data_IF_006646466893
#
_entry.id   IF_006646466893
#
_cell.length_a   1.000
_cell.length_b   1.000
_cell.length_c   1.000
_cell.angle_alpha   90.00
_cell.angle_beta   90.00
_cell.angle_gamma   90.00
#
_symmetry.space_group_name_H-M   'P 1'
#
loop_
_entity.id
_entity.type
_entity.pdbx_description
1 polymer ?
#
# COMPACT_ATOMS: atom_id res chain seq x y z
N UNK A 1 -1.40 7.59 9.93
CA UNK A 1 -2.78 6.17 10.32
C UNK A 1 -2.98 6.05 8.39
N UNK A 2 -3.15 5.02 8.46
CA UNK A 2 -3.28 4.66 6.82
C UNK A 2 -5.31 4.49 7.03
N UNK A 3 -5.66 4.92 5.88
CA UNK A 3 -7.13 4.99 5.56
C UNK A 3 -7.39 4.79 4.17
N UNK A 4 -8.76 4.44 4.04
CA UNK A 4 -9.36 4.72 2.35
C UNK A 4 -8.83 5.80 2.06
N UNK A 5 -8.18 6.08 0.63
CA UNK A 5 -8.04 6.64 -0.11
C UNK A 5 -6.45 7.31 0.17
N UNK A 6 -5.54 6.88 0.83
CA UNK A 6 -4.15 6.95 1.43
C UNK A 6 -3.16 6.79 0.25
N UNK A 7 -2.55 7.10 -0.06
CA UNK A 7 -1.30 7.00 -1.03
C UNK A 7 -0.13 6.41 -0.67
N UNK A 8 0.18 4.94 -0.65
CA UNK A 8 0.74 4.57 0.47
C UNK A 8 2.18 3.85 -0.75
N UNK A 9 3.26 3.51 0.06
CA UNK A 9 4.49 2.62 -0.78
C UNK A 9 4.33 1.41 -0.31
N UNK A 10 5.10 0.17 -0.58
CA UNK A 10 5.53 -0.82 -0.12
C UNK A 10 7.25 -0.82 0.81
N UNK A 11 7.05 -0.93 2.29
CA UNK A 11 8.06 -0.90 2.93
C UNK A 11 8.94 -1.79 2.90
N UNK A 12 8.91 -3.16 2.80
CA UNK A 12 9.23 -3.95 2.79
C UNK A 12 10.45 -4.18 1.94
N UNK A 13 10.36 -3.70 0.73
CA UNK A 13 11.16 -3.75 -0.26
C UNK A 13 12.57 -3.19 -0.37
N UNK A 14 12.57 -3.62 -0.89
CA UNK A 14 13.94 -3.25 -1.14
C UNK A 14 14.65 -2.60 -1.67
N UNK A 15 15.49 -2.81 -2.10
CA UNK A 15 16.41 -2.94 -2.59
C UNK A 15 16.45 -1.88 -3.55
N UNK A 16 16.83 -1.30 -3.51
CA UNK A 16 17.64 -0.53 -4.55
C UNK A 16 16.97 -0.12 -5.60
N UNK A 17 15.57 0.03 -5.85
CA UNK A 17 14.97 0.06 -6.60
C UNK A 17 14.12 1.16 -6.58
N UNK A 18 13.55 2.01 -6.76
CA UNK A 18 13.12 2.72 -6.17
C UNK A 18 12.43 2.65 -6.73
N UNK A 19 11.41 2.33 -6.76
CA UNK A 19 10.27 2.54 -7.03
C UNK A 19 9.52 2.92 -7.16
N UNK A 20 9.11 2.77 -6.95
CA UNK A 20 8.11 3.87 -6.75
C UNK A 20 6.83 2.95 -7.00
N UNK A 21 6.87 1.72 -5.93
CA UNK A 21 5.41 1.81 -5.93
C UNK A 21 4.57 2.09 -5.28
N UNK A 22 4.12 3.13 -5.58
CA UNK A 22 2.75 4.01 -5.33
C UNK A 22 1.40 2.95 -5.63
N UNK A 23 0.89 2.97 -4.24
CA UNK A 23 -0.62 2.76 -4.58
C UNK A 23 -1.74 2.88 -3.34
N UNK A 24 -2.32 3.26 -4.22
CA UNK A 24 -4.06 3.60 -3.18
C UNK A 24 -5.09 2.62 -2.51
N UNK A 25 -5.05 3.32 -1.24
CA UNK A 25 -5.90 2.25 -0.26
C UNK A 25 -7.52 1.69 -0.79
N UNK A 26 -7.66 1.17 -1.21
CA UNK A 26 -9.24 0.99 -1.80
C UNK A 26 -10.50 0.32 -0.30
N UNK A 27 -9.48 -0.16 0.47
CA UNK A 27 -10.66 -0.43 1.57
C UNK A 27 -9.86 -1.22 2.47
N UNK A 28 -9.76 -1.26 3.49
CA UNK A 28 -9.61 -1.86 4.70
C UNK A 28 -10.08 -2.77 5.01
N UNK A 29 -9.80 -3.98 6.12
CA UNK A 29 -10.30 -4.79 6.73
C UNK A 29 -9.39 -5.72 8.28
N UNK A 30 -9.79 -6.55 8.74
CA UNK A 30 -9.28 -7.41 9.75
C UNK A 30 -9.00 -5.99 10.72
N UNK A 31 -10.18 -5.17 11.16
CA UNK A 31 -10.03 -3.88 12.13
C UNK A 31 -8.66 -3.19 11.65
N UNK A 32 -8.94 -2.67 10.28
CA UNK A 32 -7.71 -2.00 10.14
C UNK A 32 -6.16 -2.42 9.54
N UNK A 33 -6.10 -3.78 9.84
CA UNK A 33 -4.91 -4.33 9.55
C UNK A 33 -4.56 -5.09 8.23
N UNK A 34 -5.49 -4.90 7.43
CA UNK A 34 -5.43 -5.35 6.11
C UNK A 34 -5.55 -4.54 5.32
N UNK A 35 -4.96 -4.32 4.10
CA UNK A 35 -5.25 -3.00 3.33
C UNK A 35 -5.57 -3.78 2.30
N UNK A 36 -6.68 -3.04 0.85
CA UNK A 36 -6.08 -3.79 -0.67
C UNK A 36 -5.90 -2.53 -0.55
N UNK A 37 -5.40 -2.74 -1.86
CA UNK A 37 -4.24 -1.56 -2.54
C UNK A 37 -4.42 -1.48 -3.52
N UNK A 38 -4.41 -0.82 -4.49
CA UNK A 38 -4.31 -0.65 -5.63
C UNK A 38 -2.64 0.22 -6.47
N UNK A 39 -2.10 -1.11 -6.62
CA UNK A 39 -0.56 -0.26 -7.22
C UNK A 39 -0.92 0.10 -8.35
N UNK A 40 -0.26 1.36 -8.62
CA UNK A 40 -0.07 2.04 -9.82
C UNK A 40 0.85 1.51 -11.22
N UNK A 41 2.07 0.88 -10.31
CA UNK A 41 3.00 0.13 -11.47
C UNK A 41 2.30 -1.23 -11.88
N UNK A 42 1.26 -1.98 -11.60
CA UNK A 42 0.81 -2.76 -12.29
C UNK A 42 -0.08 -2.78 -12.60
N UNK A 43 -1.12 -1.94 -12.14
CA UNK A 43 -3.01 -1.65 -12.26
C UNK A 43 -3.71 -2.82 -11.51
N UNK A 44 -3.18 -3.32 -11.12
CA UNK A 44 -3.96 -4.59 -10.13
C UNK A 44 -3.97 -4.31 -8.61
N UNK A 45 -4.78 -4.84 -8.07
CA UNK A 45 -4.71 -4.82 -6.52
C UNK A 45 -4.80 -5.48 -5.87
N UNK A 46 -4.50 -5.75 -4.62
CA UNK A 46 -3.58 -7.03 -3.95
C UNK A 46 -4.20 -6.31 -2.30
N UNK A 47 -4.17 -7.47 -1.71
CA UNK A 47 -4.27 -7.60 0.28
C UNK A 47 -2.65 -7.06 0.16
N UNK A 48 -2.57 -6.36 1.35
CA UNK A 48 -1.41 -6.32 2.03
C UNK A 48 -1.42 -6.48 3.71
N UNK A 49 -0.53 -6.48 4.88
CA UNK A 49 -0.68 -6.13 6.14
C UNK A 49 -0.10 -4.71 5.95
N UNK A 50 -1.38 -3.72 6.38
CA UNK A 50 -0.39 -2.62 6.83
C UNK A 50 0.79 -2.08 7.78
N UNK A 51 1.01 -2.87 8.06
CA UNK A 51 2.41 -3.14 8.66
C UNK A 51 3.32 -2.79 7.50
N UNK A 52 3.10 -3.25 6.42
CA UNK A 52 4.37 -3.32 5.15
C UNK A 52 4.14 -2.30 4.26
N UNK A 53 3.14 -0.90 5.13
CA UNK A 53 2.71 0.27 3.83
C UNK A 53 3.61 1.33 4.69
N UNK A 54 3.86 1.81 4.11
CA UNK A 54 4.40 3.53 4.67
C UNK A 54 3.22 4.82 3.71
N UNK A 55 2.47 5.26 4.54
CA UNK A 55 1.82 6.59 4.02
C UNK A 55 2.67 7.68 2.62
N UNK A 56 2.65 7.80 2.18
CA UNK A 56 3.51 8.96 1.68
C UNK A 56 2.38 10.53 1.62
N UNK A 57 1.55 10.09 1.22
CA UNK A 57 0.45 11.60 0.99
C UNK A 57 -0.74 11.51 1.87
#
# INVERSE_FOLDING_TARGET
>A
MIEVGSMVTNVGFIQGHNNSNLGLVLSLMADGKIARVFWASTQKSGFCSVVDLKVVA
#
